data_IF_494022188072
#
_entry.id   IF_494022188072
#
_cell.length_a   1.000
_cell.length_b   1.000
_cell.length_c   1.000
_cell.angle_alpha   90.00
_cell.angle_beta   90.00
_cell.angle_gamma   90.00
#
_symmetry.space_group_name_H-M   'P 1'
#
loop_
_entity.id
_entity.type
_entity.pdbx_description
1 polymer ?
#
# COMPACT_ATOMS: atom_id res chain seq x y z
N UNK A 1 14.50 -61.62 73.48
CA UNK A 1 16.13 -60.68 74.66
C UNK A 1 15.86 -59.49 74.88
N UNK A 2 16.17 -58.67 75.46
CA UNK A 2 15.76 -57.38 76.38
C UNK A 2 16.90 -56.55 76.66
N UNK A 3 16.72 -55.44 76.30
CA UNK A 3 17.82 -54.42 77.06
C UNK A 3 17.89 -53.31 76.23
N UNK A 4 16.99 -51.56 76.82
CA UNK A 4 17.81 -51.07 78.02
C UNK A 4 18.71 -50.12 77.52
N UNK A 5 18.98 -48.87 77.80
CA UNK A 5 19.35 -47.78 77.22
C UNK A 5 20.27 -47.10 77.77
N UNK A 6 20.46 -45.56 77.58
CA UNK A 6 19.99 -44.65 77.07
C UNK A 6 21.23 -43.71 76.81
N UNK A 7 20.64 -42.67 76.11
CA UNK A 7 21.70 -41.06 75.71
C UNK A 7 22.77 -40.89 74.89
N UNK A 8 23.18 -39.78 73.99
CA UNK A 8 22.62 -38.21 74.57
C UNK A 8 23.11 -37.65 73.00
N UNK A 9 23.48 -36.19 72.80
CA UNK A 9 22.67 -35.29 71.78
C UNK A 9 23.84 -34.48 71.23
N UNK A 10 23.51 -33.17 70.54
CA UNK A 10 22.57 -32.26 70.64
C UNK A 10 23.10 -31.79 68.84
N UNK A 11 21.78 -31.01 68.34
CA UNK A 11 21.80 -30.08 67.46
C UNK A 11 20.62 -29.14 68.01
N UNK A 12 20.26 -27.28 67.45
CA UNK A 12 20.01 -26.65 68.18
C UNK A 12 19.05 -25.78 67.45
N UNK A 13 17.69 -25.09 67.78
CA UNK A 13 17.18 -24.13 66.58
C UNK A 13 17.27 -22.92 67.40
N UNK A 14 17.34 -21.93 66.89
CA UNK A 14 17.40 -20.50 68.04
C UNK A 14 16.63 -19.54 66.71
N UNK A 15 15.91 -18.48 67.81
CA UNK A 15 14.82 -17.75 67.17
C UNK A 15 14.59 -16.15 68.06
N UNK A 16 14.67 -15.29 68.19
CA UNK A 16 14.65 -14.26 68.01
C UNK A 16 13.65 -12.87 67.00
N UNK A 17 12.38 -12.35 67.13
CA UNK A 17 11.79 -11.24 67.78
C UNK A 17 12.53 -9.77 67.53
N UNK A 18 11.86 -8.94 67.26
CA UNK A 18 10.36 -8.64 67.26
C UNK A 18 10.04 -7.33 67.14
N UNK A 19 8.24 -6.45 66.76
CA UNK A 19 8.09 -5.64 67.02
C UNK A 19 7.95 -4.72 66.03
N UNK A 20 6.70 -4.19 65.10
CA UNK A 20 5.90 -3.23 64.71
C UNK A 20 6.31 -2.19 64.08
N UNK A 21 5.98 -0.88 63.38
CA UNK A 21 4.52 -1.02 62.47
C UNK A 21 4.84 0.15 61.80
N UNK A 22 4.32 0.17 60.32
CA UNK A 22 3.99 1.44 59.55
C UNK A 22 2.38 1.25 58.10
N UNK A 23 1.57 1.84 58.11
CA UNK A 23 0.98 2.57 57.00
C UNK A 23 0.69 1.80 55.76
N UNK A 24 -0.42 1.85 54.97
CA UNK A 24 -0.37 1.21 53.66
C UNK A 24 -0.48 2.11 52.41
N UNK A 25 0.85 1.56 51.98
CA UNK A 25 0.78 2.43 51.29
C UNK A 25 0.69 1.90 49.16
N UNK A 26 -0.62 1.61 48.38
CA UNK A 26 -0.43 1.45 47.21
C UNK A 26 0.20 0.50 46.59
N UNK A 27 -0.50 -0.45 44.86
CA UNK A 27 -0.61 -1.59 44.64
C UNK A 27 0.64 -1.24 44.01
N UNK A 28 1.94 -2.17 43.84
CA UNK A 28 2.87 -2.22 42.50
C UNK A 28 2.73 -2.48 41.34
N UNK A 29 2.67 -1.53 40.49
CA UNK A 29 2.45 -1.61 39.14
C UNK A 29 4.14 -1.74 38.30
N UNK A 30 4.32 -2.99 38.22
CA UNK A 30 5.82 -3.40 37.51
C UNK A 30 5.17 -3.30 36.18
N UNK A 31 5.14 -2.13 35.71
CA UNK A 31 5.32 -2.02 34.77
C UNK A 31 6.94 -1.43 33.85
N UNK A 32 7.52 -2.51 33.50
CA UNK A 32 9.17 -2.47 32.75
C UNK A 32 8.70 -1.43 31.69
N UNK A 33 9.41 -0.06 32.23
CA UNK A 33 9.55 1.23 31.33
C UNK A 33 10.11 1.42 30.36
N UNK A 34 10.11 0.62 29.11
CA UNK A 34 11.15 0.81 28.30
C UNK A 34 11.78 1.69 27.64
N UNK A 35 13.00 2.29 28.43
CA UNK A 35 13.40 3.45 28.01
C UNK A 35 14.16 3.76 26.77
N UNK A 36 14.12 4.77 26.17
CA UNK A 36 15.02 5.49 25.04
C UNK A 36 16.46 4.82 24.69
N UNK A 37 16.87 4.99 26.20
CA UNK A 37 18.33 4.00 26.37
C UNK A 37 18.68 2.66 25.64
N UNK A 38 17.64 2.23 26.27
CA UNK A 38 17.86 0.41 25.96
C UNK A 38 17.40 -0.04 24.27
N UNK A 39 16.24 1.34 23.78
CA UNK A 39 16.05 1.32 22.66
C UNK A 39 17.95 1.77 21.70
N UNK A 40 18.65 2.75 22.28
CA UNK A 40 19.94 3.31 21.37
C UNK A 40 21.06 2.18 21.69
N UNK A 41 20.85 1.48 23.31
CA UNK A 41 21.90 0.08 23.57
C UNK A 41 21.88 -1.08 22.67
N UNK A 42 20.65 -1.18 22.50
CA UNK A 42 20.31 -2.15 21.44
C UNK A 42 20.59 -2.07 20.31
N UNK A 43 20.30 -1.24 19.44
CA UNK A 43 20.64 -0.72 18.08
C UNK A 43 22.07 -0.49 17.59
N UNK A 44 22.90 -0.02 19.01
CA UNK A 44 24.33 0.47 19.11
C UNK A 44 25.23 -0.92 18.29
N UNK A 45 24.52 -2.26 18.73
CA UNK A 45 25.19 -3.38 18.14
C UNK A 45 25.46 -3.91 16.89
N UNK A 46 24.11 -3.90 16.50
CA UNK A 46 23.69 -3.92 14.90
C UNK A 46 24.75 -3.48 14.30
N UNK A 47 24.83 -2.25 14.54
CA UNK A 47 25.62 -1.20 13.56
C UNK A 47 26.93 -1.39 13.96
N UNK A 48 27.18 -1.55 14.80
CA UNK A 48 28.90 -2.07 14.79
C UNK A 48 29.36 -3.14 13.99
N UNK A 49 28.51 -4.77 13.81
CA UNK A 49 28.55 -5.12 13.10
C UNK A 49 28.51 -5.08 11.78
N UNK A 50 27.90 -3.92 11.32
CA UNK A 50 27.50 -3.44 10.18
C UNK A 50 29.07 -2.90 9.36
N UNK A 51 28.98 -1.85 9.93
CA UNK A 51 30.45 -0.85 10.51
C UNK A 51 31.86 -1.82 10.05
N UNK A 52 32.14 -3.08 11.08
CA UNK A 52 33.06 -3.73 10.87
C UNK A 52 32.96 -4.67 9.54
N UNK A 53 31.81 -4.91 9.01
CA UNK A 53 31.72 -5.20 7.28
C UNK A 53 32.19 -4.22 6.77
N UNK A 54 31.57 -3.41 6.26
CA UNK A 54 32.01 -2.20 5.84
C UNK A 54 33.84 -2.18 5.61
N UNK A 55 34.24 -1.50 6.99
CA UNK A 55 35.68 -1.47 7.01
C UNK A 55 36.02 -2.77 6.02
N UNK A 56 35.78 -4.17 6.95
CA UNK A 56 36.50 -5.02 5.70
C UNK A 56 36.28 -5.31 3.80
N UNK A 57 35.39 -4.55 3.76
CA UNK A 57 34.75 -4.28 2.17
C UNK A 57 35.87 -3.40 1.64
N UNK A 58 36.12 -2.64 2.81
CA UNK A 58 36.99 -1.35 2.40
C UNK A 58 38.22 -1.11 1.65
N UNK A 59 38.90 -2.31 1.89
CA UNK A 59 40.20 -2.92 1.15
C UNK A 59 40.64 -3.06 -0.06
N UNK A 60 39.59 -3.67 -0.66
CA UNK A 60 39.82 -4.17 -2.40
C UNK A 60 38.80 -3.86 -3.31
N UNK A 61 38.17 -3.56 -2.97
CA UNK A 61 36.67 -3.39 -4.12
C UNK A 61 36.32 -1.38 -4.43
N UNK A 62 37.23 -0.62 -3.99
CA UNK A 62 36.80 0.79 -3.86
C UNK A 62 36.46 1.49 -5.36
N UNK A 63 37.30 1.43 -6.12
CA UNK A 63 37.34 1.67 -7.66
C UNK A 63 35.93 1.88 -8.28
N UNK A 64 35.14 0.77 -8.12
CA UNK A 64 34.07 0.03 -9.25
C UNK A 64 32.51 0.78 -8.69
N UNK A 65 32.55 0.95 -7.26
CA UNK A 65 31.28 1.13 -6.60
C UNK A 65 30.63 2.83 -7.39
N UNK A 66 31.21 3.24 -7.86
CA UNK A 66 31.08 4.96 -7.79
C UNK A 66 29.60 4.79 -9.41
N UNK A 67 29.85 4.17 -9.87
CA UNK A 67 29.07 4.25 -11.17
C UNK A 67 27.87 3.58 -11.50
N UNK A 68 27.16 3.94 -10.58
CA UNK A 68 25.35 3.14 -10.67
C UNK A 68 24.39 4.20 -10.60
N UNK A 69 24.75 5.51 -10.42
CA UNK A 69 23.55 6.31 -9.78
C UNK A 69 22.66 6.71 -11.45
N UNK A 70 21.28 5.69 -11.62
CA UNK A 70 21.08 5.71 -12.98
C UNK A 70 19.72 6.43 -13.24
N UNK A 71 19.52 7.81 -13.08
CA UNK A 71 18.87 8.99 -13.49
C UNK A 71 18.11 8.90 -14.68
N UNK A 72 16.54 8.47 -14.34
CA UNK A 72 15.90 7.81 -15.76
C UNK A 72 15.81 8.90 -17.13
N UNK A 73 16.77 8.58 -18.00
CA UNK A 73 16.29 9.63 -18.57
C UNK A 73 17.72 10.33 -19.96
N UNK A 74 19.06 9.74 -19.17
CA UNK A 74 20.08 10.16 -19.39
C UNK A 74 20.51 8.99 -19.82
N UNK A 75 20.91 9.56 -21.35
CA UNK A 75 21.89 8.47 -21.81
C UNK A 75 23.12 8.32 -21.35
N UNK A 76 23.63 7.16 -21.17
CA UNK A 76 25.30 5.94 -21.06
C UNK A 76 26.19 7.18 -21.22
N UNK A 77 26.66 8.35 -20.67
CA UNK A 77 27.54 9.45 -20.43
C UNK A 77 28.69 8.68 -19.23
N UNK A 78 29.86 8.36 -19.38
CA UNK A 78 31.18 8.30 -18.18
C UNK A 78 31.25 9.92 -17.37
N UNK A 79 30.43 9.93 -16.08
CA UNK A 79 30.62 11.40 -15.59
C UNK A 79 31.96 11.72 -15.47
N UNK A 80 32.55 12.84 -16.15
CA UNK A 80 33.77 13.27 -15.38
C UNK A 80 34.01 13.90 -14.64
N UNK A 81 35.51 13.52 -13.58
CA UNK A 81 35.57 14.27 -12.83
C UNK A 81 35.72 15.91 -12.69
N UNK A 82 35.76 16.27 -14.14
CA UNK A 82 35.22 17.89 -14.33
C UNK A 82 34.20 18.08 -13.89
N UNK A 83 33.07 17.32 -14.13
CA UNK A 83 31.55 17.16 -14.46
C UNK A 83 30.98 18.01 -12.91
N UNK A 84 32.19 17.71 -11.75
CA UNK A 84 31.91 18.16 -9.98
C UNK A 84 32.24 20.04 -9.92
N UNK A 85 33.19 20.20 -11.45
CA UNK A 85 33.98 21.62 -10.66
C UNK A 85 32.85 22.67 -11.44
N UNK A 86 31.94 22.50 -11.79
CA UNK A 86 30.22 23.63 -12.11
C UNK A 86 30.63 24.65 -12.95
N UNK A 87 30.97 24.74 -14.26
CA UNK A 87 31.10 25.37 -15.14
C UNK A 87 30.92 24.65 -16.42
N UNK A 88 29.95 23.48 -16.65
CA UNK A 88 29.60 23.78 -17.99
C UNK A 88 28.23 24.71 -18.48
N UNK A 89 28.47 25.03 -19.28
CA UNK A 89 26.95 25.82 -19.80
C UNK A 89 25.92 24.67 -20.72
N UNK A 90 24.85 24.77 -19.74
CA UNK A 90 24.52 23.68 -20.06
C UNK A 90 23.54 23.93 -21.68
N UNK A 91 23.77 23.35 -22.84
CA UNK A 91 23.72 23.96 -24.07
C UNK A 91 22.00 23.52 -24.27
N UNK A 92 21.67 25.07 -24.74
CA UNK A 92 20.21 25.63 -24.34
C UNK A 92 19.31 24.81 -25.88
N UNK A 93 20.03 23.93 -26.92
CA UNK A 93 19.40 23.07 -27.63
C UNK A 93 18.93 21.73 -26.59
N UNK A 94 19.79 21.20 -25.92
CA UNK A 94 19.41 19.85 -24.97
C UNK A 94 18.47 20.40 -24.08
N UNK A 95 18.46 21.37 -23.61
CA UNK A 95 17.88 21.80 -22.38
C UNK A 95 16.01 21.98 -23.44
N UNK A 96 16.18 22.65 -24.50
CA UNK A 96 14.89 22.36 -25.12
C UNK A 96 14.85 21.07 -25.19
N UNK A 97 15.21 20.18 -26.22
CA UNK A 97 14.77 18.74 -26.46
C UNK A 97 14.34 18.08 -25.47
N UNK A 98 14.93 18.38 -24.25
CA UNK A 98 15.03 17.62 -22.82
C UNK A 98 13.32 17.71 -22.38
N UNK A 99 13.17 19.40 -22.39
CA UNK A 99 12.14 19.99 -22.19
C UNK A 99 10.75 19.54 -23.48
N UNK A 100 11.43 19.26 -24.43
CA UNK A 100 10.54 18.97 -25.73
C UNK A 100 9.84 17.23 -25.44
N UNK A 101 10.66 16.77 -25.18
CA UNK A 101 10.23 15.03 -24.38
C UNK A 101 9.90 15.03 -23.03
N UNK A 102 9.86 15.55 -22.34
CA UNK A 102 8.85 15.99 -20.75
C UNK A 102 7.09 16.69 -21.30
N UNK A 103 7.76 17.43 -22.73
CA UNK A 103 5.92 18.09 -22.72
C UNK A 103 5.48 16.80 -24.00
N UNK A 104 6.28 16.21 -24.95
CA UNK A 104 5.60 15.38 -25.68
C UNK A 104 5.17 13.60 -24.54
N UNK A 105 6.08 13.31 -23.61
CA UNK A 105 5.74 12.51 -22.63
C UNK A 105 4.21 13.13 -21.59
N UNK A 106 4.60 13.89 -21.22
CA UNK A 106 3.14 14.57 -20.88
C UNK A 106 1.74 14.46 -21.67
N UNK A 107 2.07 14.86 -22.72
CA UNK A 107 1.34 14.86 -23.85
C UNK A 107 0.42 13.74 -23.60
N UNK A 108 1.03 12.56 -24.06
CA UNK A 108 0.91 11.70 -23.64
C UNK A 108 0.29 10.78 -23.00
N UNK A 109 0.91 10.55 -21.75
CA UNK A 109 0.61 10.43 -20.69
C UNK A 109 -1.51 11.20 -20.50
N UNK A 110 -1.76 12.01 -20.79
CA UNK A 110 -2.92 12.65 -20.54
C UNK A 110 -3.79 11.95 -22.18
N UNK A 111 -3.18 12.12 -23.17
CA UNK A 111 -4.10 11.63 -24.20
C UNK A 111 -4.70 10.41 -23.46
N UNK A 112 -3.54 9.18 -23.16
CA UNK A 112 -4.12 7.58 -22.38
C UNK A 112 -4.57 8.02 -21.28
N UNK A 113 -5.00 8.87 -20.47
CA UNK A 113 -5.94 8.64 -19.49
C UNK A 113 -7.05 9.25 -20.16
N UNK A 114 -6.72 10.52 -20.73
CA UNK A 114 -8.76 10.16 -21.18
C UNK A 114 -9.15 9.54 -22.25
N UNK A 115 -8.23 8.83 -22.97
CA UNK A 115 -8.46 7.41 -23.91
C UNK A 115 -9.30 6.43 -22.47
N UNK A 116 -8.36 6.12 -21.87
CA UNK A 116 -8.89 5.42 -20.79
C UNK A 116 -10.14 4.92 -19.80
N UNK A 117 -10.42 6.62 -19.35
CA UNK A 117 -11.47 7.08 -19.21
C UNK A 117 -12.68 7.38 -20.08
N UNK A 118 -12.58 7.87 -21.35
CA UNK A 118 -14.07 7.63 -22.18
C UNK A 118 -13.82 5.93 -22.70
N UNK A 119 -13.18 5.19 -23.15
CA UNK A 119 -13.09 3.65 -23.03
C UNK A 119 -14.14 3.14 -21.86
N UNK A 120 -13.83 3.47 -20.50
CA UNK A 120 -14.49 2.95 -19.66
C UNK A 120 -15.49 3.30 -19.18
N UNK A 121 -16.68 5.01 -19.11
CA UNK A 121 -17.49 5.24 -19.22
C UNK A 121 -18.35 4.85 -20.47
N UNK A 122 -18.14 4.68 -21.79
CA UNK A 122 -18.26 4.24 -23.21
C UNK A 122 -18.47 2.81 -22.96
N UNK A 123 -17.74 1.67 -22.09
CA UNK A 123 -18.10 0.65 -21.48
C UNK A 123 -19.37 0.57 -20.58
N UNK A 124 -19.10 1.32 -19.61
CA UNK A 124 -20.11 1.18 -18.40
C UNK A 124 -21.54 1.46 -18.97
N UNK A 125 -21.46 2.73 -19.97
CA UNK A 125 -22.73 2.50 -20.93
C UNK A 125 -23.65 1.81 -21.60
N UNK A 126 -22.33 0.89 -22.31
CA UNK A 126 -22.57 -0.40 -22.57
C UNK A 126 -23.54 -1.09 -21.67
N UNK A 127 -23.18 -1.26 -20.28
CA UNK A 127 -23.85 -1.85 -19.51
C UNK A 127 -23.29 -2.70 -18.34
N UNK A 128 -23.65 -2.51 -17.35
CA UNK A 128 -22.86 -3.42 -15.87
C UNK A 128 -21.46 -4.62 -16.20
N UNK A 129 -22.21 -5.43 -17.03
CA UNK A 129 -21.59 -6.67 -17.59
C UNK A 129 -20.48 -6.29 -18.22
N UNK A 130 -20.01 -5.29 -19.02
CA UNK A 130 -19.31 -4.77 -19.65
C UNK A 130 -18.26 -4.14 -19.35
N UNK A 131 -18.85 -3.14 -18.52
CA UNK A 131 -17.69 -2.73 -17.50
C UNK A 131 -17.02 -4.03 -16.37
N UNK A 132 -17.88 -4.58 -15.78
CA UNK A 132 -17.55 -5.93 -14.75
C UNK A 132 -15.95 -7.04 -15.58
N UNK A 133 -16.65 -6.87 -16.91
CA UNK A 133 -15.63 -7.93 -18.25
C UNK A 133 -14.48 -6.85 -18.02
N UNK A 134 -14.52 -6.19 -18.35
CA UNK A 134 -13.22 -4.77 -18.80
C UNK A 134 -12.57 -4.49 -17.50
N UNK A 135 -12.68 -4.44 -15.91
CA UNK A 135 -12.36 -3.94 -14.93
C UNK A 135 -11.67 -5.52 -14.66
N UNK A 136 -12.35 -6.81 -14.84
CA UNK A 136 -11.86 -8.10 -14.15
C UNK A 136 -10.95 -7.71 -15.22
N UNK A 137 -10.51 -8.40 -16.48
CA UNK A 137 -9.45 -8.28 -17.46
C UNK A 137 -8.38 -7.68 -16.81
N UNK A 138 -8.97 -6.03 -16.48
CA UNK A 138 -7.78 -4.70 -16.02
C UNK A 138 -6.69 -5.83 -15.11
N UNK A 139 -7.60 -6.14 -14.02
CA UNK A 139 -7.17 -6.49 -12.41
C UNK A 139 -6.62 -7.87 -12.92
N UNK A 140 -6.68 -8.75 -13.92
CA UNK A 140 -5.89 -9.85 -13.85
C UNK A 140 -4.69 -9.22 -14.60
N UNK A 141 -4.74 -8.29 -15.44
CA UNK A 141 -3.13 -7.82 -15.85
C UNK A 141 -2.58 -7.32 -14.50
N UNK A 142 -3.13 -6.56 -13.43
CA UNK A 142 -2.13 -6.03 -12.44
C UNK A 142 -1.90 -7.32 -11.48
N UNK A 143 -2.28 -8.05 -11.34
CA UNK A 143 -2.44 -8.97 -10.45
C UNK A 143 -1.23 -9.68 -10.83
N UNK A 144 -1.13 -10.09 -12.79
CA UNK A 144 0.19 -10.74 -13.20
C UNK A 144 1.12 -10.06 -12.90
N UNK A 145 1.47 -8.48 -12.73
CA UNK A 145 2.41 -8.03 -12.73
C UNK A 145 2.76 -7.86 -10.73
N UNK A 146 1.74 -7.50 -10.27
CA UNK A 146 2.32 -7.78 -8.57
C UNK A 146 2.75 -9.94 -8.21
N UNK A 147 2.28 -10.32 -9.25
CA UNK A 147 2.83 -12.03 -9.31
C UNK A 147 4.03 -11.69 -10.03
N UNK A 148 4.32 -11.29 -11.06
CA UNK A 148 5.77 -11.34 -11.30
C UNK A 148 6.87 -10.62 -10.81
N UNK A 149 6.39 -8.61 -10.16
CA UNK A 149 7.65 -8.65 -9.51
C UNK A 149 7.99 -9.51 -8.06
N UNK A 150 6.77 -9.53 -7.75
CA UNK A 150 7.42 -10.81 -6.27
C UNK A 150 7.99 -11.65 -6.15
N UNK A 151 8.38 -12.29 -8.24
CA UNK A 151 8.90 -13.71 -8.08
C UNK A 151 10.34 -13.04 -8.56
N UNK A 152 10.55 -11.96 -8.65
CA UNK A 152 11.91 -11.19 -8.85
C UNK A 152 12.41 -10.55 -7.70
N UNK A 153 12.05 -10.92 -6.28
CA UNK A 153 12.13 -10.58 -5.16
C UNK A 153 12.60 -11.98 -4.78
N UNK A 154 12.41 -12.82 -4.96
CA UNK A 154 12.30 -14.10 -4.41
C UNK A 154 11.03 -15.09 -3.94
N UNK A 155 10.00 -14.56 -4.31
CA UNK A 155 8.83 -15.41 -4.09
C UNK A 155 8.44 -16.14 -4.99
N UNK A 156 7.75 -17.36 -4.49
CA UNK A 156 7.05 -17.94 -5.66
C UNK A 156 5.76 -18.42 -5.38
N UNK A 157 4.71 -17.46 -5.65
CA UNK A 157 3.58 -16.83 -5.64
C UNK A 157 2.57 -17.70 -6.75
N UNK A 158 1.70 -18.61 -6.48
CA UNK A 158 0.90 -19.41 -7.06
C UNK A 158 -0.23 -18.76 -7.82
N UNK A 159 0.44 -18.07 -8.86
CA UNK A 159 -0.43 -17.01 -10.09
C UNK A 159 -1.69 -18.21 -10.55
N UNK A 160 -1.48 -19.53 -10.54
CA UNK A 160 -2.02 -20.48 -11.74
C UNK A 160 -3.37 -20.90 -10.81
N UNK A 161 -3.49 -20.51 -9.23
CA UNK A 161 -4.91 -20.67 -8.05
C UNK A 161 -5.11 -18.78 -8.23
N UNK A 162 -3.74 -17.86 -8.07
CA UNK A 162 -4.68 -16.73 -7.99
C UNK A 162 -5.23 -15.78 -8.99
N UNK A 163 -4.46 -16.44 -10.45
CA UNK A 163 -5.47 -15.80 -11.45
C UNK A 163 -6.87 -16.22 -11.38
N UNK A 164 -7.18 -17.55 -11.54
CA UNK A 164 -8.32 -17.68 -11.07
C UNK A 164 -9.23 -18.03 -10.37
N UNK A 165 -8.55 -17.13 -9.03
CA UNK A 165 -8.94 -16.95 -7.92
C UNK A 165 -9.53 -15.45 -8.40
N UNK A 166 -8.90 -14.60 -9.33
CA UNK A 166 -9.38 -12.70 -9.41
C UNK A 166 -10.93 -13.25 -10.09
N UNK A 167 -10.99 -14.18 -11.17
CA UNK A 167 -12.09 -14.63 -12.08
C UNK A 167 -13.54 -14.86 -11.09
N UNK A 168 -12.57 -16.12 -9.80
CA UNK A 168 -13.53 -16.43 -8.85
C UNK A 168 -14.47 -15.55 -8.33
N UNK A 169 -13.73 -14.51 -7.82
CA UNK A 169 -13.93 -13.38 -7.41
C UNK A 169 -15.22 -12.66 -7.91
N UNK A 170 -14.84 -11.88 -9.21
CA UNK A 170 -15.66 -11.10 -10.43
C UNK A 170 -17.13 -11.89 -10.56
N UNK A 171 -17.09 -13.29 -10.60
CA UNK A 171 -17.96 -14.42 -10.75
C UNK A 171 -18.98 -14.28 -9.92
N UNK A 172 -18.38 -15.07 -8.94
CA UNK A 172 -19.22 -14.94 -7.12
C UNK A 172 -20.05 -13.98 -6.85
N UNK A 173 -19.29 -12.73 -6.89
CA UNK A 173 -19.91 -11.04 -6.46
C UNK A 173 -20.91 -11.01 -7.59
N UNK A 174 -20.71 -10.99 -8.74
CA UNK A 174 -21.79 -10.70 -9.65
C UNK A 174 -23.14 -11.32 -9.43
N UNK A 175 -23.02 -12.91 -9.05
CA UNK A 175 -24.16 -13.61 -8.57
C UNK A 175 -24.71 -14.02 -7.48
N UNK A 176 -23.90 -13.63 -6.48
CA UNK A 176 -24.37 -13.66 -4.84
C UNK A 176 -23.91 -12.27 -4.40
N UNK A 177 -23.30 -11.68 -4.47
CA UNK A 177 -23.09 -9.80 -3.92
C UNK A 177 -21.90 -10.12 -3.19
N UNK A 178 -21.02 -9.06 -2.76
CA UNK A 178 -19.72 -9.06 -1.87
C UNK A 178 -19.17 -9.98 -1.08
N UNK A 179 -20.49 -10.52 -0.80
CA UNK A 179 -20.19 -11.32 0.86
C UNK A 179 -19.62 -12.70 0.23
N UNK A 180 -19.65 -13.15 -0.95
CA UNK A 180 -19.40 -14.13 -1.49
C UNK A 180 -17.86 -14.20 -1.46
N UNK A 181 -17.17 -13.68 -1.31
CA UNK A 181 -15.52 -13.52 -1.40
C UNK A 181 -14.59 -14.02 -0.50
N UNK A 182 -15.73 -14.21 0.72
CA UNK A 182 -15.06 -15.05 2.03
C UNK A 182 -14.86 -16.73 1.53
N UNK A 183 -15.85 -16.73 0.68
CA UNK A 183 -15.49 -18.20 0.00
C UNK A 183 -14.32 -18.48 -0.53
N UNK A 184 -14.09 -17.17 -1.86
CA UNK A 184 -13.20 -17.58 -2.83
C UNK A 184 -11.75 -17.48 -1.98
N UNK A 185 -11.39 -16.56 -1.14
CA UNK A 185 -10.67 -16.59 0.04
C UNK A 185 -10.20 -17.97 0.75
N UNK A 186 -11.00 -18.37 1.29
CA UNK A 186 -10.94 -19.87 1.70
C UNK A 186 -10.61 -20.95 0.36
N UNK A 187 -10.84 -20.59 -0.37
CA UNK A 187 -11.02 -21.99 -1.58
C UNK A 187 -9.13 -21.37 -2.30
N UNK A 188 -9.12 -20.44 -2.19
CA UNK A 188 -7.76 -19.59 -3.18
C UNK A 188 -6.21 -20.30 -1.28
N UNK A 189 -7.11 -20.22 -0.05
CA UNK A 189 -6.06 -20.87 1.22
C UNK A 189 -5.83 -21.92 1.06
N UNK A 190 -6.98 -22.69 0.77
CA UNK A 190 -6.61 -24.46 1.04
C UNK A 190 -6.42 -24.73 -0.47
N UNK A 191 -6.58 -24.42 -1.30
CA UNK A 191 -5.95 -24.82 -2.71
C UNK A 191 -3.98 -24.76 -2.55
N UNK A 192 -3.83 -23.29 -2.22
CA UNK A 192 -2.75 -23.23 -1.73
C UNK A 192 -1.67 -23.83 -1.09
N UNK A 193 -2.32 -24.25 0.47
CA UNK A 193 -1.88 -24.81 1.63
C UNK A 193 -1.93 -26.55 0.69
N UNK A 194 -3.11 -27.22 0.15
CA UNK A 194 -2.67 -28.29 -0.30
C UNK A 194 -1.72 -28.78 -1.41
N UNK A 195 -1.42 -27.72 -2.17
CA UNK A 195 0.11 -27.30 -2.89
C UNK A 195 1.11 -27.33 -2.59
N UNK A 196 1.05 -26.86 -1.46
CA UNK A 196 2.56 -27.05 -0.79
C UNK A 196 2.65 -27.72 0.30
N UNK A 197 1.41 -28.28 0.93
CA UNK A 197 1.35 -29.72 1.22
C UNK A 197 2.33 -31.31 0.21
N UNK A 198 1.77 -30.84 -1.15
CA UNK A 198 2.11 -31.76 -2.24
C UNK A 198 3.26 -31.59 -2.82
N UNK A 199 3.86 -30.35 -2.69
CA UNK A 199 5.17 -29.86 -3.66
C UNK A 199 6.61 -29.36 -2.75
N UNK A 200 7.26 -29.71 -1.95
CA UNK A 200 8.65 -29.12 -1.61
C UNK A 200 8.87 -27.67 -2.06
N UNK A 201 8.89 -26.97 -1.79
CA UNK A 201 9.17 -25.48 -2.04
C UNK A 201 9.81 -24.47 -0.93
N UNK A 202 11.13 -23.85 -0.80
CA UNK A 202 11.12 -23.15 -0.12
C UNK A 202 9.82 -21.65 0.62
N UNK A 203 9.92 -21.48 1.87
CA UNK A 203 9.16 -20.30 2.76
C UNK A 203 7.83 -20.77 1.86
N UNK A 204 6.84 -21.71 2.39
CA UNK A 204 5.60 -21.96 1.99
C UNK A 204 4.62 -21.08 2.41
N UNK A 205 4.19 -20.85 3.54
CA UNK A 205 3.22 -19.84 4.37
C UNK A 205 4.19 -18.12 3.40
N UNK A 206 5.18 -17.90 3.32
CA UNK A 206 5.42 -16.81 2.24
C UNK A 206 4.41 -16.64 1.75
N UNK A 207 4.84 -17.59 0.59
CA UNK A 207 4.07 -17.73 -0.95
C UNK A 207 2.53 -18.03 -1.16
N UNK A 208 1.85 -18.74 0.02
CA UNK A 208 0.29 -18.96 0.35
C UNK A 208 0.11 -17.05 0.34
N UNK A 209 1.01 -16.40 1.65
CA UNK A 209 0.65 -15.24 1.86
C UNK A 209 0.77 -14.31 1.29
N UNK A 210 1.47 -14.01 -0.05
CA UNK A 210 1.77 -13.41 -1.46
C UNK A 210 0.96 -13.84 -2.14
N UNK A 211 0.47 -15.12 -2.73
CA UNK A 211 -0.97 -15.30 -3.23
C UNK A 211 -2.28 -14.83 -3.08
N UNK A 212 -2.68 -15.21 -1.82
CA UNK A 212 -3.68 -14.61 -0.78
C UNK A 212 -3.44 -13.26 -0.70
N UNK A 213 -2.39 -12.32 -0.21
CA UNK A 213 -2.28 -11.26 -0.39
C UNK A 213 -3.29 -10.17 -2.02
N UNK A 214 -2.50 -10.91 -2.70
CA UNK A 214 -2.65 -10.43 -4.02
C UNK A 214 -4.43 -10.51 -4.36
N UNK A 215 -5.14 -11.72 -4.45
CA UNK A 215 -6.42 -11.90 -4.50
C UNK A 215 -6.96 -10.74 -3.40
N UNK A 216 -6.37 -11.05 -2.50
CA UNK A 216 -7.33 -9.67 -1.17
C UNK A 216 -7.15 -8.67 -1.71
N UNK A 217 -5.91 -7.81 -2.08
CA UNK A 217 -6.07 -7.16 -2.14
C UNK A 217 -6.49 -6.56 -3.58
N UNK A 218 -6.00 -6.97 -4.96
CA UNK A 218 -6.49 -6.45 -6.37
C UNK A 218 -8.00 -6.67 -6.49
N UNK A 219 -8.66 -8.14 -6.91
CA UNK A 219 -9.62 -8.13 -7.30
C UNK A 219 -10.88 -8.33 -6.27
N UNK A 220 -10.36 -8.26 -4.80
CA UNK A 220 -11.47 -8.47 -4.21
C UNK A 220 -11.82 -6.87 -3.84
N UNK A 221 -10.97 -6.25 -3.33
CA UNK A 221 -10.95 -4.67 -3.22
C UNK A 221 -11.88 -3.82 -4.28
N UNK A 222 -11.45 -4.43 -5.42
CA UNK A 222 -12.10 -3.88 -6.70
C UNK A 222 -13.83 -4.61 -7.16
N UNK A 223 -13.47 -5.48 -6.64
CA UNK A 223 -15.04 -6.35 -6.95
C UNK A 223 -16.23 -5.59 -5.95
N UNK A 224 -16.40 -4.83 -4.64
CA UNK A 224 -16.75 -4.08 -4.75
C UNK A 224 -17.75 -2.46 -5.67
N UNK A 225 -17.14 -2.61 -6.77
CA UNK A 225 -17.67 -1.74 -7.59
C UNK A 225 -18.59 -2.72 -8.56
N UNK A 226 -18.95 -3.56 -8.71
CA UNK A 226 -20.03 -4.59 -9.18
C UNK A 226 -21.53 -4.39 -9.12
N UNK A 227 -21.34 -3.97 -7.58
CA UNK A 227 -22.97 -3.49 -6.87
C UNK A 227 -23.08 -2.58 -7.54
N UNK A 228 -21.94 -1.44 -7.88
CA UNK A 228 -22.36 -0.06 -8.24
C UNK A 228 -22.55 0.25 -9.26
N UNK A 229 -21.37 -0.81 -10.49
CA UNK A 229 -22.26 -0.85 -11.56
C UNK A 229 -22.92 -1.60 -12.19
N UNK A 230 -23.84 -2.25 -11.26
CA UNK A 230 -25.50 -3.03 -11.59
C UNK A 230 -26.20 -1.99 -11.04
N UNK A 231 -25.95 -1.21 -9.74
CA UNK A 231 -27.02 -0.02 -9.57
C UNK A 231 -28.10 0.73 -10.88
N UNK A 232 -29.33 1.15 -10.87
CA UNK A 232 -30.19 1.90 -11.91
C UNK A 232 -29.34 3.32 -12.20
N UNK A 233 -28.37 3.60 -10.93
CA UNK A 233 -28.02 4.93 -10.79
C UNK A 233 -26.41 4.81 -11.11
N UNK A 234 -25.60 3.71 -11.63
CA UNK A 234 -23.89 3.40 -11.41
C UNK A 234 -23.36 4.65 -12.60
N UNK A 235 -24.25 5.05 -13.25
CA UNK A 235 -23.73 6.60 -14.00
C UNK A 235 -23.35 7.09 -13.00
N UNK A 236 -24.03 7.90 -12.19
CA UNK A 236 -23.92 8.75 -11.47
C UNK A 236 -22.67 8.59 -10.10
N UNK A 237 -23.12 7.75 -9.87
CA UNK A 237 -22.50 7.00 -8.52
C UNK A 237 -20.93 6.73 -8.67
N UNK A 238 -20.45 6.17 -10.43
CA UNK A 238 -19.06 6.11 -10.49
C UNK A 238 -19.16 7.04 -10.39
N UNK A 239 -19.31 8.30 -11.52
CA UNK A 239 -18.89 9.45 -11.75
C UNK A 239 -18.43 10.59 -11.27
N UNK A 240 -19.50 10.21 -9.90
CA UNK A 240 -18.55 10.95 -8.56
C UNK A 240 -17.70 10.04 -8.10
N UNK A 241 -17.32 8.96 -7.67
CA UNK A 241 -16.60 8.54 -7.09
C UNK A 241 -14.93 8.17 -8.09
N UNK A 242 -14.91 8.04 -9.33
CA UNK A 242 -14.22 8.89 -10.59
C UNK A 242 -13.34 9.74 -10.08
N UNK A 243 -14.22 10.87 -10.34
CA UNK A 243 -13.91 12.32 -10.19
C UNK A 243 -12.94 12.68 -8.76
N UNK A 244 -14.27 12.29 -7.83
CA UNK A 244 -13.52 12.89 -6.51
C UNK A 244 -11.70 12.73 -5.97
N UNK A 245 -12.18 11.09 -6.53
CA UNK A 245 -10.47 10.26 -6.46
C UNK A 245 -9.55 11.14 -6.89
N UNK A 246 -9.74 11.24 -8.29
CA UNK A 246 -8.76 12.14 -9.09
C UNK A 246 -8.35 13.51 -8.44
N UNK A 247 -9.74 14.25 -8.23
CA UNK A 247 -9.46 15.56 -7.35
C UNK A 247 -8.44 15.56 -6.34
N UNK A 248 -8.82 14.71 -5.71
CA UNK A 248 -8.18 14.12 -4.46
C UNK A 248 -6.24 13.97 -4.56
N UNK A 249 -6.19 13.56 -5.32
CA UNK A 249 -5.01 12.63 -5.80
C UNK A 249 -4.23 14.11 -6.76
N UNK A 250 -4.98 14.94 -7.35
CA UNK A 250 -4.64 16.06 -7.99
C UNK A 250 -4.40 17.25 -6.95
N UNK A 251 -5.24 17.52 -5.97
CA UNK A 251 -5.04 18.40 -4.65
C UNK A 251 -4.09 18.05 -3.93
N UNK A 252 -3.98 16.75 -3.63
CA UNK A 252 -2.84 16.05 -3.09
C UNK A 252 -1.16 17.02 -3.04
N UNK A 253 -1.18 16.51 -4.67
CA UNK A 253 -0.13 16.62 -4.92
C UNK A 253 0.21 18.11 -5.33
N UNK A 254 -0.71 19.30 -5.69
CA UNK A 254 -0.90 20.79 -5.97
C UNK A 254 -0.36 21.42 -4.46
N UNK A 255 -1.46 21.22 -3.84
CA UNK A 255 -0.77 21.57 -2.34
C UNK A 255 0.11 21.15 -1.46
N UNK A 256 0.74 19.74 -1.98
CA UNK A 256 1.63 18.86 -1.17
C UNK A 256 2.78 19.60 -1.90
N UNK A 257 2.85 20.18 -3.37
CA UNK A 257 4.10 21.09 -3.30
C UNK A 257 4.17 22.44 -3.44
N UNK A 258 3.09 23.16 -3.38
CA UNK A 258 2.66 24.94 -3.03
C UNK A 258 2.90 24.91 -1.46
N UNK A 259 2.43 24.45 -0.64
CA UNK A 259 2.62 24.32 1.11
C UNK A 259 3.41 23.56 1.79
N UNK A 260 3.65 22.40 1.17
CA UNK A 260 4.19 21.06 1.99
C UNK A 260 5.52 20.99 2.65
N UNK A 261 5.58 21.17 4.31
CA UNK A 261 6.40 21.20 4.75
C UNK A 261 6.65 20.15 5.82
N UNK A 262 5.86 19.37 6.43
CA UNK A 262 6.00 18.09 7.13
C UNK A 262 5.37 16.80 6.24
N UNK A 263 6.34 16.13 6.10
CA UNK A 263 6.10 14.76 5.73
C UNK A 263 5.14 14.27 6.12
N UNK A 264 4.55 12.73 6.15
CA UNK A 264 3.52 12.24 6.27
C UNK A 264 4.24 10.99 6.66
N UNK A 265 4.57 10.54 5.67
CA UNK A 265 5.38 9.26 5.51
C UNK A 265 6.78 8.56 5.56
N UNK A 266 7.79 9.54 5.58
CA UNK A 266 9.21 9.92 5.02
C UNK A 266 9.45 8.83 4.81
N UNK A 267 9.49 7.40 5.34
CA UNK A 267 10.47 6.45 4.98
C UNK A 267 9.73 5.35 3.89
N UNK A 268 8.13 6.06 3.50
CA UNK A 268 7.21 4.98 2.66
C UNK A 268 7.04 5.61 1.50
N UNK A 269 6.70 7.79 1.27
CA UNK A 269 6.24 8.17 0.18
C UNK A 269 6.93 9.59 0.70
N UNK A 270 8.06 9.79 0.24
CA UNK A 270 8.73 10.93 0.92
C UNK A 270 8.75 12.25 0.06
N UNK A 271 7.55 11.86 -0.45
CA UNK A 271 7.05 13.04 -1.60
C UNK A 271 5.48 13.86 -1.03
N UNK A 272 5.04 12.80 0.35
CA UNK A 272 3.28 12.98 0.91
C UNK A 272 3.59 13.78 1.93
N UNK A 273 2.81 15.21 2.19
CA UNK A 273 2.76 15.82 3.21
C UNK A 273 1.58 15.93 3.78
N UNK A 274 1.66 16.24 5.08
CA UNK A 274 0.35 16.69 5.94
C UNK A 274 -0.63 18.30 5.13
N UNK A 275 0.64 18.89 4.97
CA UNK A 275 -0.03 20.33 4.00
C UNK A 275 -1.07 19.67 2.79
N UNK A 276 -0.31 18.74 2.07
CA UNK A 276 -1.22 18.14 0.42
C UNK A 276 -2.14 17.17 0.99
N UNK A 277 -2.08 16.63 1.92
CA UNK A 277 -3.57 15.82 2.35
C UNK A 277 -4.65 16.75 3.15
N UNK A 278 -3.94 17.68 4.28
CA UNK A 278 -5.60 18.24 4.17
C UNK A 278 -5.89 19.65 3.45
N UNK A 279 -4.87 20.03 2.37
CA UNK A 279 -5.46 20.61 1.40
C UNK A 279 -6.41 19.94 0.49
N UNK A 280 -5.94 18.51 0.19
CA UNK A 280 -6.36 17.64 -0.27
C UNK A 280 -8.40 17.46 -0.02
N UNK A 281 -7.88 16.93 1.38
CA UNK A 281 -9.35 16.65 2.13
C UNK A 281 -10.14 18.15 2.00
N UNK A 282 -9.78 19.72 2.35
CA UNK A 282 -10.65 20.67 2.03
C UNK A 282 -11.28 20.87 0.77
N UNK A 283 -10.31 20.54 -0.53
CA UNK A 283 -10.27 20.77 -1.68
C UNK A 283 -11.64 19.74 -2.26
N UNK A 284 -11.38 18.40 -1.89
CA UNK A 284 -12.01 17.58 -1.88
C UNK A 284 -13.67 17.26 -1.61
N UNK A 285 -13.46 17.95 -0.37
CA UNK A 285 -15.44 18.27 0.83
C UNK A 285 -15.69 19.34 0.06
N UNK A 286 -15.11 20.30 -0.70
CA UNK A 286 -15.92 21.69 -1.48
C UNK A 286 -16.36 21.12 -2.91
N UNK A 287 -15.50 19.91 -3.68
CA UNK A 287 -16.01 19.70 -4.42
C UNK A 287 -17.19 18.65 -4.36
N UNK A 288 -17.01 17.69 -3.40
CA UNK A 288 -18.58 16.62 -3.16
C UNK A 288 -19.66 17.54 -2.62
N UNK A 289 -19.62 18.58 -1.46
CA UNK A 289 -20.90 20.01 -1.38
C UNK A 289 -20.97 20.24 -2.87
N UNK A 290 -20.30 20.85 -3.80
CA UNK A 290 -20.98 20.61 -5.45
C UNK A 290 -21.76 19.63 -5.90
N UNK A 291 -20.93 18.53 -5.65
CA UNK A 291 -21.57 17.30 -6.39
C UNK A 291 -23.81 17.31 -6.25
N UNK A 292 -24.16 17.58 -5.12
CA UNK A 292 -25.22 17.92 -5.15
C UNK A 292 -25.97 18.99 -5.93
N UNK A 293 -25.38 19.51 -7.22
CA UNK A 293 -25.87 20.67 -7.94
C UNK A 293 -25.91 19.98 -9.24
N UNK A 294 -25.14 18.88 -10.00
CA UNK A 294 -25.43 18.20 -11.10
C UNK A 294 -26.44 17.02 -11.24
N UNK A 295 -27.29 17.33 -12.02
CA UNK A 295 -28.38 16.37 -12.50
C UNK A 295 -27.96 14.84 -12.74
N UNK A 296 -27.33 15.06 -13.51
CA UNK A 296 -26.27 13.67 -14.07
C UNK A 296 -25.47 13.32 -12.82
N UNK A 297 -25.46 13.54 -12.23
CA UNK A 297 -24.96 13.20 -10.49
C UNK A 297 -26.29 12.33 -9.53
N UNK A 298 -27.33 12.88 -9.94
CA UNK A 298 -28.56 11.75 -9.01
C UNK A 298 -27.98 10.07 -8.79
N UNK A 299 -27.51 10.00 -7.21
CA UNK A 299 -28.52 10.78 -6.64
C UNK A 299 -28.10 11.35 -5.57
N UNK A 300 -27.21 11.64 -5.74
CA UNK A 300 -25.98 12.43 -4.86
C UNK A 300 -26.45 13.85 -4.44
N UNK A 301 -27.21 14.51 -3.24
CA UNK A 301 -27.00 15.69 -2.50
C UNK A 301 -25.66 16.46 -2.34
N UNK A 302 -26.28 17.61 -1.40
CA UNK A 302 -24.94 18.09 -0.58
C UNK A 302 -24.67 17.36 0.44
N UNK A 303 -25.03 16.33 1.29
CA UNK A 303 -24.41 16.38 2.79
C UNK A 303 -24.22 14.62 1.89
N UNK A 304 -25.10 14.14 1.01
CA UNK A 304 -24.04 12.72 0.29
C UNK A 304 -22.69 12.92 -0.31
N UNK A 305 -22.81 14.00 -0.82
CA UNK A 305 -21.75 14.25 -1.50
C UNK A 305 -20.69 14.75 -1.15
N UNK A 306 -21.16 15.35 -0.06
CA UNK A 306 -19.91 16.21 1.31
C UNK A 306 -19.39 14.51 1.70
N UNK A 307 -20.34 13.34 2.49
CA UNK A 307 -20.06 12.13 2.97
C UNK A 307 -19.21 11.52 2.19
N UNK A 308 -19.89 11.36 0.82
CA UNK A 308 -18.85 10.54 -0.27
C UNK A 308 -16.88 11.11 -0.12
N UNK A 309 -16.87 12.31 -0.73
CA UNK A 309 -15.66 13.36 -0.13
C UNK A 309 -15.02 13.20 1.01
N UNK A 310 -15.81 13.27 2.04
CA UNK A 310 -14.81 12.40 3.31
C UNK A 310 -14.39 11.31 3.41
N UNK A 311 -14.76 10.02 2.88
CA UNK A 311 -14.79 8.80 2.32
C UNK A 311 -13.68 8.66 1.55
N UNK A 312 -13.42 9.36 0.24
CA UNK A 312 -12.69 9.76 -0.90
C UNK A 312 -11.55 10.31 -0.04
N UNK A 313 -11.31 11.04 0.79
CA UNK A 313 -9.81 12.07 1.30
C UNK A 313 -9.54 10.96 2.57
N UNK A 314 -10.44 9.81 3.03
CA UNK A 314 -9.47 8.93 3.97
C UNK A 314 -8.89 8.02 3.33
N UNK A 315 -9.98 7.39 2.48
CA UNK A 315 -9.42 5.88 1.78
C UNK A 315 -8.10 5.98 0.66
N UNK A 316 -8.88 7.17 -0.13
CA UNK A 316 -7.15 7.39 -1.67
C UNK A 316 -5.81 6.98 -0.73
N UNK A 317 -5.56 8.41 0.25
CA UNK A 317 -4.13 8.69 0.92
C UNK A 317 -3.85 7.27 1.12
N UNK A 318 -5.08 6.11 2.09
CA UNK A 318 -4.53 4.88 2.91
C UNK A 318 -4.15 4.02 1.63
N UNK A 319 -5.03 3.82 0.62
CA UNK A 319 -4.27 3.07 -0.60
C UNK A 319 -3.00 3.62 -1.06
N UNK A 320 -2.44 4.68 -1.24
CA UNK A 320 -1.28 5.15 -1.62
C UNK A 320 -0.27 4.82 -0.57
N UNK A 321 -0.28 4.60 0.15
CA UNK A 321 0.38 4.59 1.03
C UNK A 321 0.61 2.72 1.98
N UNK A 322 -0.27 2.41 1.83
CA UNK A 322 -0.23 0.13 1.58
C UNK A 322 0.37 0.30 0.68
N UNK A 323 -0.08 0.75 -0.57
CA UNK A 323 0.71 0.40 -2.12
C UNK A 323 1.98 0.91 -1.66
N UNK A 324 2.50 1.49 -1.33
CA UNK A 324 4.42 2.57 -0.89
C UNK A 324 4.96 1.35 0.20
N UNK A 325 3.92 0.83 1.54
CA UNK A 325 4.59 0.02 1.99
C UNK A 325 4.70 -1.49 1.69
N UNK A 326 3.91 -1.79 0.53
CA UNK A 326 4.54 -3.04 -0.13
C UNK A 326 5.92 -3.00 -1.09
N UNK A 327 5.68 -1.89 -1.51
CA UNK A 327 6.68 -1.64 -3.09
C UNK A 327 8.28 -1.49 -1.98
N UNK A 328 8.11 -0.91 -0.69
CA UNK A 328 9.19 -0.46 0.29
C UNK A 328 9.62 -1.72 0.57
N UNK A 329 8.68 -2.74 1.60
CA UNK A 329 9.07 -3.48 1.83
C UNK A 329 9.90 -4.86 0.94
N UNK A 330 9.68 -4.75 -0.15
CA UNK A 330 10.43 -5.37 -1.41
C UNK A 330 11.31 -4.56 -2.41
N UNK A 331 12.18 -3.75 -1.91
CA UNK A 331 13.26 -2.87 -2.47
C UNK A 331 13.31 -2.21 -3.53
N UNK A 332 11.55 -2.38 -4.08
CA UNK A 332 11.08 -1.29 -5.05
C UNK A 332 10.97 -0.54 -5.52
N UNK A 333 10.83 0.61 -6.38
CA UNK A 333 9.37 1.75 -6.38
C UNK A 333 8.14 1.75 -7.01
N UNK A 334 8.23 0.74 -8.08
CA UNK A 334 7.14 0.92 -9.18
C UNK A 334 6.73 -0.52 -9.41
N UNK A 335 5.35 -0.74 -9.80
CA UNK A 335 5.04 -2.38 -9.60
C UNK A 335 4.53 -2.70 -10.83
N UNK A 336 5.40 -2.34 -12.02
CA UNK A 336 5.13 -2.68 -13.64
C UNK A 336 6.14 -1.46 -14.82
N UNK A 337 5.70 -2.46 -15.43
CA UNK A 337 5.72 -1.36 -16.66
C UNK A 337 4.92 -1.17 -18.34
N UNK A 338 3.72 -2.46 -18.06
CA UNK A 338 2.88 -2.52 -18.81
C UNK A 338 2.53 -1.56 -19.48
N UNK A 339 2.46 -0.51 -18.82
CA UNK A 339 1.32 1.14 -19.74
C UNK A 339 3.04 1.77 -20.06
N UNK A 340 3.53 1.81 -21.50
CA UNK A 340 4.34 2.76 -21.38
C UNK A 340 4.24 4.25 -21.01
N UNK A 341 5.34 4.48 -20.54
CA UNK A 341 5.36 5.55 -19.59
C UNK A 341 4.72 6.27 -18.34
N UNK A 342 4.10 5.32 -18.07
CA UNK A 342 2.95 4.94 -16.93
C UNK A 342 3.06 4.52 -15.50
N UNK A 343 4.28 3.50 -15.91
CA UNK A 343 4.47 2.31 -14.50
C UNK A 343 3.40 0.87 -14.61
N UNK A 344 3.19 0.79 -13.70
CA UNK A 344 2.53 -0.41 -13.51
C UNK A 344 0.84 -0.14 -13.43
N UNK A 345 0.28 -1.27 -14.00
CA UNK A 345 -1.26 -1.14 -13.87
C UNK A 345 -1.72 -0.89 -12.85
N UNK A 346 -0.85 -1.52 -11.89
CA UNK A 346 -1.44 -1.50 -10.00
C UNK A 346 -1.20 -0.17 -9.58
N UNK A 347 -0.06 0.68 -10.23
CA UNK A 347 0.11 1.97 -10.02
C UNK A 347 -0.66 2.96 -10.09
N UNK A 348 -1.73 2.67 -11.04
CA UNK A 348 -2.94 3.78 -11.40
C UNK A 348 -4.24 3.54 -10.74
N UNK A 349 -4.05 2.02 -9.75
CA UNK A 349 -5.56 1.87 -9.06
C UNK A 349 -5.76 1.46 -7.81
N UNK A 350 -3.99 1.89 -7.07
CA UNK A 350 -4.28 1.89 -5.91
C UNK A 350 -5.35 3.14 -4.94
N UNK A 351 -5.19 4.12 -5.19
CA UNK A 351 -6.15 4.37 -4.58
C UNK A 351 -7.83 4.60 -4.41
N UNK A 352 -8.06 3.87 -5.78
CA UNK A 352 -9.09 3.58 -6.04
C UNK A 352 -9.43 1.94 -5.24
N UNK A 353 -8.34 1.01 -5.23
CA UNK A 353 -8.97 -0.24 -4.74
C UNK A 353 -9.50 0.14 -3.10
N UNK A 354 -8.88 1.44 -2.46
CA UNK A 354 -9.32 1.53 -1.35
C UNK A 354 -10.73 2.66 -1.30
N UNK A 355 -10.77 3.34 -2.15
CA UNK A 355 -11.88 4.33 -2.47
C UNK A 355 -13.16 3.38 -2.78
N UNK A 356 -12.98 2.01 -3.56
CA UNK A 356 -14.02 1.72 -3.98
C UNK A 356 -14.85 1.09 -3.00
N UNK A 357 -14.01 0.21 -2.27
CA UNK A 357 -14.93 -0.45 -0.71
C UNK A 357 -15.63 0.37 -0.03
N UNK A 358 -15.08 1.84 0.59
CA UNK A 358 -15.04 2.79 1.14
C UNK A 358 -16.57 3.73 0.49
N UNK A 359 -16.45 4.10 -0.62
CA UNK A 359 -18.03 4.38 -1.38
C UNK A 359 -19.12 3.30 -1.56
N UNK A 360 -18.37 2.12 -1.77
CA UNK A 360 -19.66 0.91 -1.69
C UNK A 360 -19.93 0.84 -0.38
N UNK A 361 -19.82 0.78 0.77
CA UNK A 361 -20.25 1.33 1.71
C UNK A 361 -21.48 2.07 2.55
N UNK A 362 -20.72 3.58 1.94
CA UNK A 362 -21.60 4.38 2.09
C UNK A 362 -22.81 4.49 0.93
N UNK A 363 -22.91 4.01 -0.04
CA UNK A 363 -24.03 3.85 -1.38
C UNK A 363 -24.80 2.61 -1.00
N UNK A 364 -24.46 1.61 0.18
CA UNK A 364 -25.77 0.36 0.83
C UNK A 364 -25.69 1.81 2.37
N UNK A 365 -25.16 2.32 3.07
CA UNK A 365 -25.86 2.83 3.78
C UNK A 365 -27.12 4.37 3.45
N UNK A 366 -26.35 4.47 2.26
CA UNK A 366 -27.87 5.86 1.64
C UNK A 366 -28.52 5.21 0.83
N UNK A 367 -29.01 3.93 0.65
CA UNK A 367 -29.95 3.27 -0.22
C UNK A 367 -29.51 3.19 -1.26
N UNK A 368 -28.24 3.65 -2.00
CA UNK A 368 -28.36 3.65 -3.26
C UNK A 368 -27.75 2.49 -4.45
N UNK A 369 -27.88 1.14 -3.65
CA UNK A 369 -27.54 -0.20 -3.77
C UNK A 369 -28.36 -1.20 -3.84
#
# INVERSE_FOLDING_TARGET
MAGDGPERPEEKVDTEADDQPVDPGEPTSETDEFTDRDYIKSTTREYQGLAESVAKAGEEDVEQSAVAASIPGVGTGVVGFEDVTGEEEEDPQQIEEIDRARRSELAFRILTGLVAVAVFFGVLSAGAGWVTLLVGVILVVALGEFYQVTRQVGYTPLAFIGLPGAGAVFYMVWNNGPTSVGGVLAAVILLSGLFYAAVDRGYPLANIGVTVLGVAWVPVLASFAIPIFQSPQAWGLTTALVVLTALNDIAGFTYGRALGKRLMAPVLSPNKTLEGFLGATVFTLLAGFVIGWFELLEPFDMVSGLALAGVISVFGPIGDLAQSAVKRSIGIKDMGSSLPGHGGVLDRLDAFLFTIPGAYLLYLWLGYL
#
